data_IF_867202397133
#
_entry.id   IF_867202397133
#
_cell.length_a   1.000
_cell.length_b   1.000
_cell.length_c   1.000
_cell.angle_alpha   90.00
_cell.angle_beta   90.00
_cell.angle_gamma   90.00
#
_symmetry.space_group_name_H-M   'P 1'
#
loop_
_entity.id
_entity.type
_entity.pdbx_description
1 polymer ?
#
# COMPACT_ATOMS: atom_id res chain seq x y z
N UNK A 1 3.57 2.12 -5.45
CA UNK A 1 2.10 2.01 -5.62
C UNK A 1 1.41 3.24 -5.06
N UNK A 2 0.08 3.25 -5.12
CA UNK A 2 -0.69 4.36 -4.58
C UNK A 2 -0.82 4.23 -3.06
N UNK A 3 0.01 4.94 -2.33
CA UNK A 3 -0.06 4.94 -0.88
C UNK A 3 -1.23 5.78 -0.41
N UNK A 5 -3.06 5.16 2.55
CA UNK A 5 -2.84 5.30 3.99
C UNK A 5 -2.60 3.91 4.56
N UNK A 6 -1.47 3.34 4.21
CA UNK A 6 -1.19 1.94 4.50
C UNK A 6 0.02 1.80 5.42
N UNK A 7 0.30 0.57 5.82
CA UNK A 7 1.44 0.27 6.66
C UNK A 7 2.77 0.44 5.91
N UNK A 8 3.00 -0.39 4.89
CA UNK A 8 4.22 -0.29 4.11
C UNK A 8 4.11 0.83 3.09
N UNK A 9 5.25 1.40 2.68
CA UNK A 9 5.28 2.40 1.63
C UNK A 9 5.44 1.76 0.25
N UNK A 10 5.80 0.48 0.22
CA UNK A 10 6.06 -0.23 -1.02
C UNK A 10 4.86 -1.02 -1.49
N UNK A 11 3.84 -1.10 -0.66
CA UNK A 11 2.65 -1.85 -1.04
C UNK A 11 1.44 -0.91 -1.19
N UNK A 12 0.38 -1.37 -1.87
CA UNK A 12 -0.83 -0.57 -2.09
C UNK A 12 -1.74 -0.54 -0.86
N UNK A 13 -2.97 -0.07 -1.04
CA UNK A 13 -3.93 0.00 0.05
C UNK A 13 -4.84 -1.24 0.05
N UNK A 14 -4.51 -2.22 -0.77
CA UNK A 14 -5.33 -3.41 -0.95
C UNK A 14 -4.51 -4.69 -0.90
N UNK A 15 -3.45 -4.73 -1.73
CA UNK A 15 -2.51 -5.87 -1.83
C UNK A 15 -3.21 -7.23 -1.73
N UNK A 16 -3.61 -7.74 -2.88
CA UNK A 16 -4.39 -8.98 -2.95
C UNK A 16 -3.72 -9.97 -3.89
#
# INVERSE_FOLDING_TARGET
PSIXHVHRPDWPCWYR
#
